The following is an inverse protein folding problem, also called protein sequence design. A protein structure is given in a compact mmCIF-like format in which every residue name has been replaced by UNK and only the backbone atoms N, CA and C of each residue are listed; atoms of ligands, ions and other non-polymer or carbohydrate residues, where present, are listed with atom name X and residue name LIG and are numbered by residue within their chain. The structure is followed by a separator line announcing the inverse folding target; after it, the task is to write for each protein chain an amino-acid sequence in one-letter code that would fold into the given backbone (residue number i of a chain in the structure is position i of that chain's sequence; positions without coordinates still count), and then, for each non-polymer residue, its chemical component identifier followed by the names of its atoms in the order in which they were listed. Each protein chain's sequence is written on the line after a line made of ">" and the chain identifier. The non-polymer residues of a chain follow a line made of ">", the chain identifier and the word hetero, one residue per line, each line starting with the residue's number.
data_IF_484487584784
#
_entry.id   IF_484487584784
#
_cell.length_a   1.000
_cell.length_b   1.000
_cell.length_c   1.000
_cell.angle_alpha   90.00
_cell.angle_beta   90.00
_cell.angle_gamma   90.00
#
_symmetry.space_group_name_H-M   'P 1'
#
loop_
_entity.id
_entity.type
_entity.pdbx_description
1 polymer ?
#
# COMPACT_ATOMS: atom_id res chain seq x y z
N UNK A 1 -9.81 8.73 -4.87
CA UNK A 1 -8.57 9.07 -5.03
C UNK A 1 -7.45 8.68 -3.67
N UNK A 2 -6.70 8.18 -4.37
CA UNK A 2 -5.42 7.66 -2.85
C UNK A 2 -4.45 8.89 -3.17
N UNK A 3 -3.95 9.45 -2.13
CA UNK A 3 -2.90 10.05 -2.41
C UNK A 3 -1.61 9.83 -1.33
N UNK A 4 -0.61 9.33 -1.78
CA UNK A 4 0.72 9.57 -0.89
C UNK A 4 1.38 10.30 -0.65
N UNK A 5 1.70 10.74 1.11
CA UNK A 5 2.62 11.12 1.91
C UNK A 5 3.52 10.72 2.37
N UNK A 6 4.21 11.64 3.47
CA UNK A 6 5.20 10.67 4.06
C UNK A 6 5.89 12.09 4.52
N UNK A 7 7.10 11.47 5.26
CA UNK A 7 8.45 12.36 6.45
C UNK A 7 8.89 13.49 5.67
N UNK A 8 8.99 12.70 4.44
CA UNK A 8 9.72 14.07 3.14
C UNK A 8 8.98 14.84 2.46
N UNK A 9 7.47 14.87 2.72
CA UNK A 9 6.28 15.40 1.88
C UNK A 9 6.77 16.85 2.80
N UNK A 10 6.80 17.65 2.02
CA UNK A 10 7.02 19.33 1.95
C UNK A 10 5.42 20.19 1.93
N UNK A 11 5.31 20.33 3.33
CA UNK A 11 3.82 21.01 4.09
C UNK A 11 3.45 22.07 3.30
N UNK A 12 4.16 22.70 2.93
CA UNK A 12 3.98 24.07 2.15
C UNK A 12 3.08 23.48 0.82
N UNK A 13 4.11 22.37 0.00
CA UNK A 13 3.41 22.49 -1.37
C UNK A 13 2.72 21.36 -1.17
N UNK A 14 2.05 20.80 0.00
CA UNK A 14 0.97 19.75 0.21
C UNK A 14 0.12 21.17 0.57
N UNK A 15 0.01 21.55 0.66
CA UNK A 15 -1.40 22.79 1.30
C UNK A 15 -0.98 23.03 -0.16
N UNK A 16 -0.67 24.15 -0.69
CA UNK A 16 -0.79 24.77 -2.08
C UNK A 16 -1.55 23.88 -2.56
N UNK A 17 -0.93 22.73 -3.00
CA UNK A 17 -1.74 21.28 -3.45
C UNK A 17 -3.38 21.29 -3.39
N UNK A 18 -3.86 21.36 -2.18
CA UNK A 18 -4.90 21.09 -1.40
C UNK A 18 -5.86 22.73 -1.75
N UNK A 19 -5.27 23.64 -1.78
CA UNK A 19 -5.70 24.53 -1.81
C UNK A 19 -5.83 25.14 -4.06
N UNK A 20 -5.37 24.95 -4.58
CA UNK A 20 -5.83 24.84 -5.98
C UNK A 20 -6.84 23.68 -6.67
N UNK A 21 -6.39 22.50 -5.89
CA UNK A 21 -7.97 21.16 -5.84
C UNK A 21 -9.05 21.52 -5.20
N UNK A 22 -8.80 22.44 -4.05
CA UNK A 22 -10.38 22.85 -3.84
C UNK A 22 -10.99 24.26 -4.88
N UNK A 23 -10.20 24.72 -5.24
CA UNK A 23 -10.96 25.64 -6.78
C UNK A 23 -11.16 24.82 -7.99
N UNK A 24 -10.36 23.50 -7.28
CA UNK A 24 -11.06 22.63 -9.39
C UNK A 24 -11.87 21.73 -8.81
N UNK A 25 -12.44 20.85 -7.75
CA UNK A 25 -12.91 19.98 -7.75
C UNK A 25 -14.02 20.64 -6.55
N UNK A 26 -15.60 19.74 -6.40
CA UNK A 26 -16.38 19.79 -6.10
C UNK A 26 -16.11 19.48 -4.75
N UNK A 27 -16.24 20.13 -3.02
CA UNK A 27 -15.91 19.54 -1.70
C UNK A 27 -16.22 18.18 -1.81
N UNK A 28 -17.25 17.99 -2.22
CA UNK A 28 -17.56 16.03 -1.89
C UNK A 28 -16.81 15.28 -3.00
N UNK A 29 -16.13 15.61 -4.31
CA UNK A 29 -14.48 15.16 -4.84
C UNK A 29 -13.53 14.97 -3.48
N UNK A 30 -13.52 16.10 -2.56
CA UNK A 30 -12.37 16.25 -2.31
C UNK A 30 -12.02 15.20 -1.09
N UNK A 31 -13.31 15.47 -0.59
CA UNK A 31 -13.70 14.50 0.89
C UNK A 31 -13.68 13.20 0.82
N UNK A 32 -14.08 12.66 -0.72
CA UNK A 32 -13.10 11.70 -1.22
C UNK A 32 -12.30 11.00 -1.31
N UNK A 33 -11.34 11.83 -1.03
CA UNK A 33 -9.47 11.88 -1.06
C UNK A 33 -9.37 10.85 0.30
N UNK A 34 -8.04 10.21 0.06
CA UNK A 34 -8.01 9.12 0.67
C UNK A 34 -6.00 9.18 1.30
N UNK A 35 -5.77 9.32 2.40
CA UNK A 35 -4.14 10.02 2.47
C UNK A 35 -3.80 8.90 3.19
N UNK A 36 -2.55 8.69 2.15
CA UNK A 36 -1.62 7.04 2.92
C UNK A 36 -0.17 7.98 3.13
N UNK A 37 0.26 8.37 4.16
CA UNK A 37 1.62 8.43 4.88
C UNK A 37 2.36 7.46 5.30
N UNK A 38 3.62 7.59 4.50
CA UNK A 38 4.38 6.76 4.64
C UNK A 38 5.64 7.18 5.46
N UNK A 39 6.31 6.36 5.86
CA UNK A 39 7.98 6.88 6.25
C UNK A 39 8.74 5.81 6.50
N UNK A 40 10.23 6.55 5.72
CA UNK A 40 10.98 5.36 5.88
C UNK A 40 11.66 4.74 7.39
N UNK A 41 12.04 3.35 7.43
CA UNK A 41 12.52 2.74 8.62
C UNK A 41 13.87 3.70 8.99
N UNK A 42 14.38 4.15 8.74
CA UNK A 42 15.48 5.00 9.22
C UNK A 42 15.34 6.13 9.71
N UNK A 43 13.93 6.81 9.81
CA UNK A 43 13.21 8.04 10.60
C UNK A 43 13.74 7.73 12.12
N UNK A 44 13.85 8.74 12.43
CA UNK A 44 13.55 8.29 13.89
C UNK A 44 11.98 8.45 15.02
N UNK A 45 11.82 7.66 15.78
CA UNK A 45 10.51 7.93 16.40
C UNK A 45 10.25 9.45 16.74
N UNK A 46 10.31 10.34 17.06
CA UNK A 46 10.70 12.04 17.20
C UNK A 46 10.09 12.29 16.02
N UNK A 47 10.68 12.12 14.73
CA UNK A 47 11.19 12.91 13.71
C UNK A 47 9.67 12.72 12.74
N UNK A 48 9.44 10.79 12.91
CA UNK A 48 7.92 10.39 12.29
C UNK A 48 6.77 11.11 13.07
N UNK A 49 6.87 11.33 14.18
CA UNK A 49 5.72 11.62 15.41
C UNK A 49 5.66 13.29 14.58
N UNK A 50 6.50 13.79 15.04
CA UNK A 50 6.25 15.63 14.45
C UNK A 50 5.90 15.88 12.93
N UNK A 51 6.49 14.70 11.92
CA UNK A 51 5.87 14.79 10.71
C UNK A 51 4.29 14.57 10.28
N UNK A 52 3.97 13.44 11.11
CA UNK A 52 2.64 12.73 11.33
C UNK A 52 2.29 14.05 11.41
N UNK A 53 2.31 14.71 12.83
CA UNK A 53 1.08 15.96 13.25
C UNK A 53 1.15 17.00 12.30
N UNK A 54 2.42 16.98 11.92
CA UNK A 54 2.46 18.16 10.87
C UNK A 54 1.33 18.13 9.20
N UNK A 55 1.78 16.82 8.78
CA UNK A 55 0.81 16.15 7.41
C UNK A 55 -0.97 16.67 8.33
N UNK A 56 -1.37 15.62 9.53
CA UNK A 56 -2.68 16.21 9.50
C UNK A 56 -3.09 17.40 10.09
N UNK A 57 -2.06 18.08 10.69
CA UNK A 57 -2.72 19.51 10.39
C UNK A 57 -2.63 20.50 9.56
N UNK A 58 -2.22 20.11 8.41
CA UNK A 58 -2.30 20.40 7.20
C UNK A 58 -3.69 20.00 6.54
N UNK A 59 -4.17 18.56 6.92
CA UNK A 59 -5.12 18.14 6.00
C UNK A 59 -6.57 18.50 6.53
N UNK A 60 -6.64 19.02 8.15
CA UNK A 60 -7.45 19.26 9.37
C UNK A 60 -8.07 20.60 9.10
N UNK A 61 -7.06 21.70 8.55
CA UNK A 61 -7.25 22.96 7.94
C UNK A 61 -8.04 22.90 6.59
N UNK A 62 -7.69 22.36 5.66
CA UNK A 62 -7.98 22.31 4.35
C UNK A 62 -9.58 21.85 3.96
N UNK A 63 -9.51 20.30 4.83
CA UNK A 63 -10.69 19.57 4.63
C UNK A 63 -11.21 19.79 6.14
N UNK A 64 -12.73 19.24 5.32
CA UNK A 64 -13.58 19.26 7.09
C UNK A 64 -13.45 17.88 7.64
N UNK A 65 -13.21 16.48 7.02
CA UNK A 65 -12.82 15.38 7.41
C UNK A 65 -11.80 13.99 6.92
N UNK A 66 -10.90 14.66 6.95
CA UNK A 66 -9.42 14.34 5.99
C UNK A 66 -9.56 13.09 6.47
N UNK A 67 -9.63 11.85 5.93
CA UNK A 67 -8.84 10.13 6.48
C UNK A 67 -7.33 10.36 6.15
N UNK A 68 -6.44 10.18 6.89
CA UNK A 68 -4.98 9.83 6.52
C UNK A 68 -4.85 8.57 7.80
N UNK A 69 -4.61 7.33 6.62
CA UNK A 69 -3.66 6.39 7.36
C UNK A 69 -2.40 5.76 6.82
N UNK A 70 -1.86 5.15 7.66
CA UNK A 70 -0.13 4.52 7.18
C UNK A 70 -0.04 3.50 6.46
N UNK A 71 1.07 3.85 5.89
CA UNK A 71 1.60 2.67 5.28
C UNK A 71 2.49 2.06 6.14
N UNK A 72 2.65 0.26 6.00
CA UNK A 72 3.75 -0.26 6.44
C UNK A 72 3.67 -1.62 6.21
N UNK A 73 5.07 -1.61 5.55
CA UNK A 73 5.62 -2.87 5.27
C UNK A 73 6.07 -4.21 6.10
N UNK A 74 5.20 -5.12 6.91
CA UNK A 74 5.01 -6.20 7.36
C UNK A 74 6.58 -6.82 7.13
N UNK A 75 7.48 -7.30 8.42
CA UNK A 75 8.60 -8.55 7.94
C UNK A 75 7.45 -9.90 7.08
N UNK A 76 8.03 -10.07 6.40
CA UNK A 76 7.05 -11.86 5.66
C UNK A 76 6.84 -12.77 7.27
N UNK A 77 8.19 -12.62 7.76
CA UNK A 77 8.20 -14.41 8.70
C UNK A 77 7.30 -14.04 9.58
N UNK A 78 6.93 -12.77 10.50
CA UNK A 78 6.40 -12.26 11.70
C UNK A 78 6.19 -10.61 11.84
N UNK A 79 4.96 -11.00 10.43
CA UNK A 79 4.21 -9.47 10.73
C UNK A 79 3.02 -9.28 11.99
N UNK A 80 2.95 -10.42 12.94
CA UNK A 80 1.84 -10.00 14.47
C UNK A 80 2.87 -9.33 15.31
N UNK A 81 4.29 -9.41 15.61
CA UNK A 81 5.12 -8.64 16.91
C UNK A 81 5.85 -7.64 16.07
N UNK A 82 5.23 -7.07 14.83
CA UNK A 82 5.61 -5.97 14.24
C UNK A 82 5.70 -4.50 15.49
N UNK A 83 6.93 -3.68 15.88
CA UNK A 83 6.83 -2.00 16.36
C UNK A 83 5.36 -1.21 16.24
N UNK A 84 5.15 -1.51 15.17
CA UNK A 84 4.19 -0.63 14.64
C UNK A 84 2.89 -0.68 15.74
N UNK A 85 2.47 -1.80 15.96
CA UNK A 85 1.14 -1.87 16.71
C UNK A 85 1.67 -1.24 17.83
N UNK A 86 2.63 -1.21 18.54
CA UNK A 86 2.95 -0.10 19.78
C UNK A 86 2.82 1.27 19.85
N UNK A 87 2.76 2.19 18.20
CA UNK A 87 3.28 3.08 17.97
C UNK A 87 2.08 3.93 18.21
N UNK A 88 2.15 5.18 19.00
CA UNK A 88 0.89 6.21 19.35
C UNK A 88 0.21 6.69 17.73
N UNK A 89 1.13 6.76 16.78
CA UNK A 89 0.54 6.79 15.70
C UNK A 89 -0.76 5.94 14.69
N UNK A 90 -0.52 4.78 15.23
CA UNK A 90 -1.17 3.88 14.60
C UNK A 90 -3.04 4.03 15.48
N UNK A 91 -2.69 4.85 16.41
CA UNK A 91 -4.43 4.78 17.57
C UNK A 91 -4.93 6.05 16.51
N UNK A 92 -3.88 6.76 16.07
CA UNK A 92 -4.57 8.21 15.57
C UNK A 92 -4.97 8.41 14.22
N UNK A 93 -4.53 7.13 13.35
CA UNK A 93 -4.90 6.57 12.23
C UNK A 93 -6.28 6.11 11.92
N UNK A 94 -6.51 7.08 10.33
CA UNK A 94 -8.07 6.39 10.26
C UNK A 94 -7.71 4.81 9.43
N UNK A 95 -6.47 4.17 9.24
CA UNK A 95 -6.52 2.96 8.65
C UNK A 95 -5.15 2.69 8.85
N UNK A 96 -5.14 1.31 8.52
CA UNK A 96 -3.76 0.85 8.18
C UNK A 96 -3.82 0.46 6.85
N UNK A 97 -2.45 0.63 5.87
CA UNK A 97 -2.27 0.10 4.77
C UNK A 97 -1.25 -0.45 4.71
N UNK A 98 -1.26 -1.54 3.61
CA UNK A 98 -0.20 -2.63 3.94
C UNK A 98 -0.16 -3.45 2.52
N UNK A 99 1.37 -3.99 2.25
CA UNK A 99 1.00 -5.24 1.00
C UNK A 99 1.60 -6.41 1.74
N UNK A 100 0.94 -7.53 0.89
CA UNK A 100 1.16 -8.93 1.06
C UNK A 100 1.34 -9.44 -0.67
N UNK A 101 3.01 -9.94 -1.27
CA UNK A 101 3.03 -10.17 -2.07
C UNK A 101 3.56 -11.49 -2.01
N UNK A 102 3.26 -12.63 -2.21
CA UNK A 102 3.70 -14.09 -2.45
C UNK A 102 4.86 -14.24 -2.88
N UNK A 103 5.40 -13.43 -3.86
CA UNK A 103 7.01 -13.36 -3.99
C UNK A 103 7.75 -13.38 -2.68
N UNK A 104 7.51 -12.58 -2.04
CA UNK A 104 8.00 -12.30 -0.89
C UNK A 104 8.58 -13.49 0.46
N UNK A 105 8.05 -14.77 -0.03
CA UNK A 105 8.17 -16.08 0.34
C UNK A 105 9.22 -16.37 -0.58
N UNK A 106 9.58 -16.74 -1.51
CA UNK A 106 10.08 -17.16 -2.41
C UNK A 106 11.47 -16.68 -2.80
N UNK A 107 12.70 -17.46 -2.26
CA UNK A 107 13.80 -17.47 -2.65
C UNK A 107 13.71 -18.69 -3.78
N UNK A 108 13.55 -18.26 -5.41
CA UNK A 108 13.43 -19.42 -6.51
C UNK A 108 14.69 -20.85 -6.52
N UNK A 109 15.83 -20.35 -5.63
CA UNK A 109 17.06 -21.02 -5.85
C UNK A 109 16.79 -22.18 -4.75
N UNK A 110 16.07 -21.41 -3.56
CA UNK A 110 15.89 -23.14 -2.67
C UNK A 110 14.17 -23.14 -2.47
N UNK A 111 13.76 -23.30 -3.54
CA UNK A 111 11.89 -23.52 -3.14
C UNK A 111 11.41 -24.81 -3.27
N UNK A 112 11.18 -25.48 -2.11
CA UNK A 112 10.61 -26.83 -2.11
C UNK A 112 9.23 -26.65 -2.26
N UNK A 113 8.46 -27.69 -2.35
CA UNK A 113 7.05 -28.12 -2.36
C UNK A 113 6.58 -27.38 -1.21
N UNK A 114 6.85 -27.50 -0.10
CA UNK A 114 6.50 -26.72 1.32
C UNK A 114 6.32 -25.34 0.94
N UNK A 115 7.41 -24.49 0.99
CA UNK A 115 7.64 -23.25 0.31
C UNK A 115 6.54 -22.68 -0.86
N UNK A 116 6.45 -23.40 -1.74
CA UNK A 116 5.06 -22.96 -2.73
C UNK A 116 3.67 -23.22 -2.15
N UNK A 117 3.60 -24.34 -1.24
CA UNK A 117 2.11 -24.06 -0.77
C UNK A 117 1.80 -23.61 0.38
N UNK A 118 3.12 -23.13 1.15
CA UNK A 118 3.07 -21.63 2.09
C UNK A 118 2.55 -20.07 1.50
N UNK A 119 3.40 -20.05 0.75
CA UNK A 119 3.27 -18.49 -0.56
C UNK A 119 2.16 -18.40 -1.25
N UNK A 120 1.18 -19.53 -1.67
CA UNK A 120 0.19 -19.80 -2.38
C UNK A 120 -0.78 -19.15 -1.54
N UNK A 121 -1.11 -19.34 -0.11
CA UNK A 121 -1.98 -18.83 0.74
C UNK A 121 -1.55 -17.45 1.63
N UNK A 122 -0.11 -17.02 1.21
CA UNK A 122 0.34 -15.88 1.78
C UNK A 122 -0.31 -14.56 1.93
N UNK A 123 -0.88 -14.32 1.07
CA UNK A 123 -1.75 -12.84 1.01
C UNK A 123 -2.84 -13.40 2.36
N UNK A 124 -3.82 -13.96 2.52
CA UNK A 124 -4.30 -14.05 3.68
C UNK A 124 -3.79 -14.23 4.82
N UNK A 125 -2.88 -15.51 5.02
CA UNK A 125 -1.88 -15.53 6.59
C UNK A 125 -1.46 -14.48 6.66
N UNK A 126 -0.50 -13.55 5.99
CA UNK A 126 0.07 -12.54 6.58
C UNK A 126 -1.46 -11.37 7.07
N UNK A 127 -2.66 -11.10 6.39
CA UNK A 127 -3.39 -10.19 6.58
C UNK A 127 -4.18 -10.57 8.22
N UNK A 128 -4.13 -12.40 8.61
CA UNK A 128 -5.39 -12.70 9.27
C UNK A 128 -4.18 -12.38 10.69
N UNK A 129 -2.81 -12.75 10.69
CA UNK A 129 -1.77 -12.20 11.95
C UNK A 129 -1.89 -10.22 12.02
N UNK A 130 -1.74 -9.68 11.11
CA UNK A 130 -2.14 -8.38 11.22
C UNK A 130 -3.57 -7.95 11.72
N UNK A 131 -4.30 -8.85 11.60
CA UNK A 131 -5.96 -8.52 12.06
C UNK A 131 -5.79 -9.17 13.45
N UNK A 132 -5.35 -10.29 13.96
CA UNK A 132 -4.91 -10.69 15.07
C UNK A 132 -4.29 -9.64 16.17
N UNK A 133 -3.18 -9.41 15.09
CA UNK A 133 -2.03 -8.10 16.65
C UNK A 133 -2.86 -6.93 16.85
N UNK A 134 -3.76 -5.92 15.59
CA UNK A 134 -4.73 -5.09 15.75
C UNK A 134 -5.82 -5.62 16.93
N UNK A 135 -6.47 -6.73 16.97
CA UNK A 135 -7.89 -6.87 18.03
C UNK A 135 -6.61 -7.27 19.60
N UNK A 136 -5.51 -7.63 19.49
CA UNK A 136 -4.93 -7.91 20.74
C UNK A 136 -4.34 -6.76 21.04
N UNK A 137 -4.16 -5.46 20.54
CA UNK A 137 -3.88 -4.04 21.12
C UNK A 137 -5.55 -3.50 20.97
N UNK A 138 -6.72 -4.03 20.43
CA UNK A 138 -7.94 -3.15 21.12
C UNK A 138 -8.07 -2.34 19.67
N UNK A 139 -7.54 -2.11 18.69
CA UNK A 139 -7.17 -1.29 17.24
C UNK A 139 -8.19 -1.71 16.38
N UNK A 140 -9.31 -0.86 16.31
CA UNK A 140 -10.90 -1.05 15.28
C UNK A 140 -9.69 -0.05 14.37
N UNK A 141 -8.82 -0.38 13.19
CA UNK A 141 -8.41 -0.18 11.88
C UNK A 141 -8.97 -0.64 10.90
N UNK A 142 -9.71 -0.41 10.14
CA UNK A 142 -9.63 -1.19 8.68
C UNK A 142 -8.51 -1.34 7.96
N UNK A 143 -8.25 -2.27 7.54
CA UNK A 143 -7.18 -2.65 6.61
C UNK A 143 -7.01 -2.48 5.04
N UNK A 144 -6.58 -2.26 4.45
CA UNK A 144 -5.69 -1.41 3.34
C UNK A 144 -4.67 -2.63 2.39
N UNK A 145 -5.06 -3.62 1.79
CA UNK A 145 -4.08 -4.08 0.99
C UNK A 145 -3.57 -2.89 -0.52
N UNK A 146 -2.87 -2.19 0.08
CA UNK A 146 -2.98 -1.54 -1.55
C UNK A 146 -1.63 -2.36 -2.79
N UNK A 147 -1.20 -3.05 -2.00
CA UNK A 147 -0.30 -4.05 -2.99
C UNK A 147 -0.17 -5.36 -2.77
N UNK A 148 -0.55 -6.44 -3.71
CA UNK A 148 -0.48 -7.62 -3.63
C UNK A 148 -0.14 -8.64 -4.88
N UNK A 149 0.22 -9.28 -4.93
CA UNK A 149 0.43 -10.29 -6.18
C UNK A 149 0.37 -11.79 -5.59
N UNK A 150 -0.14 -12.86 -6.51
CA UNK A 150 0.21 -14.03 -6.68
C UNK A 150 1.41 -14.72 -6.71
N UNK A 151 1.89 -15.61 -6.74
CA UNK A 151 3.06 -16.40 -7.22
C UNK A 151 2.59 -16.01 -8.65
N UNK A 152 4.19 -15.27 -8.96
CA UNK A 152 4.62 -15.03 -10.84
C UNK A 152 5.53 -15.86 -10.83
N UNK A 153 5.35 -16.53 -11.99
CA UNK A 153 6.56 -17.56 -12.28
C UNK A 153 7.52 -16.10 -13.66
N UNK A 154 8.80 -17.08 -13.86
CA UNK A 154 9.46 -16.19 -14.57
C UNK A 154 9.86 -15.76 -16.20
N UNK A 155 8.31 -17.48 -16.35
CA UNK A 155 8.47 -17.32 -17.87
C UNK A 155 6.89 -17.19 -18.48
N UNK A 156 6.89 -17.06 -20.00
CA UNK A 156 5.46 -17.31 -20.26
C UNK A 156 4.81 -18.13 -20.41
N UNK A 157 5.48 -19.65 -20.13
CA UNK A 157 5.46 -21.21 -19.78
C UNK A 157 4.76 -21.14 -18.87
N UNK A 158 5.49 -20.67 -17.48
CA UNK A 158 4.65 -20.78 -16.41
C UNK A 158 4.04 -19.95 -16.07
N UNK A 159 4.23 -19.00 -15.83
CA UNK A 159 2.90 -18.32 -15.61
C UNK A 159 1.38 -18.62 -16.73
N UNK A 160 2.21 -19.51 -17.87
CA UNK A 160 0.55 -19.61 -18.88
C UNK A 160 0.31 -21.09 -18.43
N UNK A 161 1.04 -22.35 -18.45
CA UNK A 161 0.52 -23.62 -17.34
C UNK A 161 -0.35 -23.43 -15.89
N UNK A 162 -0.58 -22.23 -15.35
CA UNK A 162 -1.31 -22.12 -13.87
C UNK A 162 -2.11 -21.49 -14.43
N UNK A 163 -3.31 -21.83 -14.26
CA UNK A 163 -4.52 -20.85 -13.25
C UNK A 163 -4.27 -19.61 -13.20
N UNK A 164 -3.65 -18.79 -13.14
CA UNK A 164 -3.26 -17.18 -12.40
C UNK A 164 -4.48 -17.12 -12.46
N UNK A 165 -5.44 -16.53 -13.17
CA UNK A 165 -6.43 -15.59 -13.42
C UNK A 165 -7.37 -15.99 -12.14
N UNK A 166 -7.62 -17.55 -12.10
CA UNK A 166 -8.38 -17.65 -11.17
C UNK A 166 -7.88 -18.23 -9.52
N UNK A 167 -6.42 -18.31 -9.58
CA UNK A 167 -6.04 -17.94 -8.28
C UNK A 167 -5.99 -16.61 -7.77
N UNK A 168 -6.05 -15.85 -9.10
CA UNK A 168 -6.41 -14.22 -8.58
C UNK A 168 -7.65 -14.23 -8.32
N UNK A 169 -8.54 -14.95 -8.65
CA UNK A 169 -10.42 -14.77 -8.41
C UNK A 169 -10.26 -15.15 -6.73
N UNK A 170 -9.37 -16.13 -6.65
CA UNK A 170 -9.65 -17.36 -4.96
C UNK A 170 -9.25 -16.53 -3.88
N UNK A 171 -8.34 -15.89 -4.55
CA UNK A 171 -6.75 -14.92 -3.38
C UNK A 171 -8.07 -13.37 -3.63
N UNK A 172 -8.51 -13.01 -4.29
CA UNK A 172 -9.31 -11.54 -4.76
C UNK A 172 -10.56 -12.18 -3.23
N UNK A 173 -11.04 -13.21 -3.73
CA UNK A 173 -12.41 -13.44 -2.66
C UNK A 173 -12.53 -14.03 -1.72
N UNK A 174 -11.02 -14.17 -1.00
CA UNK A 174 -10.62 -15.05 0.39
C UNK A 174 -9.89 -12.99 1.09
N UNK A 175 -9.54 -12.46 0.27
CA UNK A 175 -9.16 -10.98 0.77
C UNK A 175 -10.03 -9.85 0.75
N UNK A 176 -10.88 -9.74 -0.29
CA UNK A 176 -12.17 -9.19 0.17
C UNK A 176 -13.13 -8.91 1.29
N UNK A 177 -13.16 -10.43 1.73
CA UNK A 177 -13.18 -10.00 3.52
C UNK A 177 -12.70 -10.35 4.65
N UNK A 178 -11.34 -9.51 3.75
CA UNK A 178 -10.44 -9.40 5.21
C UNK A 178 -10.51 -7.76 5.32
N UNK A 179 -10.20 -7.38 3.99
CA UNK A 179 -9.91 -5.91 3.95
C UNK A 179 -10.87 -4.69 3.58
N UNK A 180 -10.79 -3.42 3.79
CA UNK A 180 -11.77 -2.40 3.35
C UNK A 180 -11.26 -1.67 1.60
N UNK A 181 -10.67 -2.12 1.34
CA UNK A 181 -9.97 -2.01 0.17
C UNK A 181 -8.42 -2.99 0.07
N UNK A 182 -8.76 -3.40 -1.26
CA UNK A 182 -7.78 -4.22 -1.99
C UNK A 182 -7.62 -3.39 -3.66
N UNK A 183 -5.99 -3.25 -3.58
CA UNK A 183 -4.97 -3.16 -4.75
C UNK A 183 -4.60 -3.52 -5.41
N UNK A 184 -4.62 -4.51 -6.75
CA UNK A 184 -3.35 -5.72 -6.82
C UNK A 184 -2.28 -5.18 -8.20
N UNK A 185 -0.99 -5.67 -8.63
CA UNK A 185 -0.33 -5.26 -9.32
C UNK A 185 -0.55 -6.23 -10.63
N UNK A 186 -0.90 -5.42 -11.90
CA UNK A 186 -0.78 -6.43 -13.28
C UNK A 186 0.44 -6.38 -13.34
N UNK A 187 1.13 -7.45 -13.72
CA UNK A 187 2.49 -7.40 -14.03
C UNK A 187 2.81 -7.58 -16.15
N UNK A 188 1.75 -6.45 -16.39
CA UNK A 188 1.42 -6.63 -18.07
C UNK A 188 2.93 -5.62 -18.38
N UNK A 189 3.68 -5.00 -17.59
CA UNK A 189 5.08 -4.33 -18.34
C UNK A 189 5.86 -5.26 -18.33
N UNK A 190 6.48 -6.15 -17.20
CA UNK A 190 6.82 -7.33 -16.89
C UNK A 190 7.03 -8.97 -17.91
N UNK A 191 5.84 -8.85 -18.64
CA UNK A 191 5.08 -9.87 -19.19
C UNK A 191 5.04 -9.45 -20.94
N UNK A 192 5.46 -8.46 -21.28
CA UNK A 192 5.82 -7.92 -22.50
C UNK A 192 4.46 -7.68 -23.38
N UNK A 193 3.61 -7.45 -22.45
CA UNK A 193 2.15 -7.30 -23.13
C UNK A 193 2.06 -5.66 -23.75
N UNK A 194 3.22 -4.70 -23.54
CA UNK A 194 3.45 -3.21 -24.16
C UNK A 194 4.53 -3.79 -25.31
N UNK A 195 3.59 -3.87 -26.70
CA UNK A 195 4.72 -3.94 -27.21
C UNK A 195 5.66 -2.75 -27.82
N UNK A 196 7.07 -2.81 -28.32
CA UNK A 196 7.73 -2.77 -29.54
C UNK A 196 7.93 -1.07 -29.69
N UNK A 197 7.64 0.04 -29.01
CA UNK A 197 7.52 1.75 -28.61
C UNK A 197 8.61 2.30 -27.82
N UNK A 198 9.38 1.40 -26.84
CA UNK A 198 10.62 1.79 -26.00
C UNK A 198 10.67 2.97 -25.16
N UNK A 199 8.90 2.83 -24.79
CA UNK A 199 9.04 4.02 -23.62
C UNK A 199 8.16 3.68 -22.30
N UNK A 200 8.51 2.52 -21.58
CA UNK A 200 7.86 2.10 -20.25
C UNK A 200 9.21 2.14 -19.57
N UNK A 201 9.55 3.35 -18.52
CA UNK A 201 10.55 4.18 -17.59
C UNK A 201 10.06 3.02 -16.32
N UNK A 202 10.35 2.17 -15.78
CA UNK A 202 10.23 1.32 -14.66
C UNK A 202 10.71 2.42 -13.07
N UNK A 203 10.00 3.24 -12.32
CA UNK A 203 10.76 2.89 -11.44
C UNK A 203 9.89 1.86 -10.13
N UNK A 204 11.32 1.43 -9.86
CA UNK A 204 11.10 0.12 -9.27
C UNK A 204 10.47 1.33 -7.44
N UNK A 205 9.67 0.48 -6.80
CA UNK A 205 10.17 1.17 -5.47
C UNK A 205 10.91 0.62 -4.72
N UNK A 206 11.81 1.08 -4.42
CA UNK A 206 13.56 0.97 -3.58
C UNK A 206 14.95 1.26 -3.98
N UNK A 207 14.96 1.55 -5.12
CA UNK A 207 16.21 1.92 -5.54
C UNK A 207 16.48 2.79 -5.22
N UNK A 208 16.15 3.92 -4.33
CA UNK A 208 16.32 5.95 -4.10
C UNK A 208 16.70 5.96 -2.68
N UNK A 209 16.98 5.27 -2.28
CA UNK A 209 17.80 5.61 -0.93
C UNK A 209 19.14 4.76 -0.71
N UNK A 210 20.04 5.13 -1.60
CA UNK A 210 21.34 5.60 -1.01
C UNK A 210 21.75 6.56 -2.01
N UNK A 211 22.61 7.47 -1.19
CA UNK A 211 23.25 9.04 -1.31
C UNK A 211 23.57 9.15 -2.69
N UNK A 212 23.47 10.64 -3.59
CA UNK A 212 24.39 11.89 -3.78
C UNK A 212 23.03 12.83 -4.60
N UNK A 213 23.77 13.96 -4.75
CA UNK A 213 23.00 15.19 -4.31
C UNK A 213 22.90 15.86 -5.34
N UNK A 214 21.45 16.71 -5.09
CA UNK A 214 20.78 17.97 -6.04
C UNK A 214 20.91 18.11 -7.39
N UNK A 215 19.60 18.27 -8.06
CA UNK A 215 19.01 18.65 -8.94
C UNK A 215 17.83 18.66 -9.03
N UNK A 216 16.76 19.49 -9.15
CA UNK A 216 15.30 20.09 -8.55
C UNK A 216 14.85 19.61 -10.11
N UNK A 217 13.18 18.73 -9.76
CA UNK A 217 12.07 18.80 -10.06
C UNK A 217 11.76 17.08 -10.87
N UNK A 218 11.06 16.55 -9.98
CA UNK A 218 9.78 16.08 -10.54
C UNK A 218 8.72 15.10 -9.84
N UNK A 219 7.73 15.84 -9.69
CA UNK A 219 6.78 15.50 -8.81
C UNK A 219 5.78 14.34 -9.04
N UNK A 220 5.61 13.61 -7.83
CA UNK A 220 4.31 12.85 -7.48
C UNK A 220 4.06 11.68 -8.60
N UNK A 221 4.47 10.30 -7.96
CA UNK A 221 3.63 9.20 -8.80
C UNK A 221 1.74 9.28 -8.29
N UNK A 222 1.29 9.50 -9.13
CA UNK A 222 -0.15 9.02 -8.81
C UNK A 222 -0.53 7.06 -8.96
N UNK A 223 -0.76 6.89 -8.16
CA UNK A 223 -1.27 5.45 -8.29
C UNK A 223 -2.50 5.28 -7.98
N UNK A 224 -3.47 4.46 -9.32
CA UNK A 224 -4.91 4.63 -9.40
C UNK A 224 -5.07 3.08 -9.15
N UNK A 225 -5.54 2.98 -7.72
CA UNK A 225 -6.24 1.43 -7.20
C UNK A 225 -7.76 1.97 -7.46
N UNK A 226 -7.85 0.93 -8.13
CA UNK A 226 -9.62 0.67 -8.58
C UNK A 226 -10.05 -0.18 -7.24
N UNK A 227 -10.71 0.18 -6.75
CA UNK A 227 -11.66 0.36 -5.02
C UNK A 227 -12.42 -0.51 -5.50
N UNK A 228 -13.31 -1.90 -5.13
CA UNK A 228 -14.08 -2.33 -5.61
C UNK A 228 -15.08 -1.95 -3.88
N UNK A 229 -16.10 -1.23 -3.86
CA UNK A 229 -16.70 -0.66 -2.66
C UNK A 229 -17.47 -1.89 -2.06
N UNK A 230 -17.62 -2.27 -0.83
CA UNK A 230 -18.84 -2.67 -0.55
C UNK A 230 -19.76 -1.64 0.14
N UNK A 231 -20.92 -2.04 -0.18
CA UNK A 231 -22.13 -1.33 -0.07
C UNK A 231 -22.50 -1.96 1.32
N UNK A 232 -22.73 -1.31 2.78
CA UNK A 232 -23.27 -1.53 4.00
C UNK A 232 -24.43 -2.60 4.04
N UNK A 233 -25.04 -2.68 2.90
CA UNK A 233 -26.56 -2.53 2.82
C UNK A 233 -26.84 -3.93 2.07
N UNK A 234 -26.39 -4.84 2.20
CA UNK A 234 -26.97 -6.87 1.27
C UNK A 234 -26.40 -7.56 2.61
N UNK A 235 -27.76 -7.68 2.96
CA UNK A 235 -27.77 -9.11 3.70
C UNK A 235 -27.54 -9.96 3.21
#
# INVERSE_FOLDING_TARGET
>A
MILHTGVTTRSDLLQRFLQLAANHFPPATLNSWRFVWHWSPQASEAARQAAWRQQRGVLHRLLPQPQLGIWHRFAPSDPGNDPLFHSPLLAEADFLACQADANEQLDLAQADSSRLASSEHYPLHKLRQIHSALRQRQLNLPLWLLSWNTLTGDTRDTNGRFFRGALLMDTSAGVADQVWLAGFWLNSGLQGEARANGKLRYLQPGAALSARPAAPGLLGTLALAAAARRDPGSR
#
